data_IF_587337315515
#
_entry.id   IF_587337315515
#
_cell.length_a   1.000
_cell.length_b   1.000
_cell.length_c   1.000
_cell.angle_alpha   90.00
_cell.angle_beta   90.00
_cell.angle_gamma   90.00
#
_symmetry.space_group_name_H-M   'P 1'
#
loop_
_entity.id
_entity.type
_entity.pdbx_description
1 polymer ?
#
# COMPACT_ATOMS: atom_id res chain seq x y z
N UNK A 1 -8.07 -6.44 -14.68
CA UNK A 1 -7.45 -5.59 -16.30
C UNK A 1 -6.50 -4.54 -16.22
N UNK A 2 -5.24 -5.28 -17.46
CA UNK A 2 -4.27 -4.58 -16.95
C UNK A 2 -4.19 -3.66 -18.53
N UNK A 3 -4.14 -2.03 -18.08
CA UNK A 3 -4.17 -1.63 -19.72
C UNK A 3 -4.21 0.41 -18.37
N UNK A 4 -4.08 0.58 -19.62
CA UNK A 4 -4.38 2.79 -19.19
C UNK A 4 -5.83 2.68 -19.02
N UNK A 5 -6.04 3.31 -17.71
CA UNK A 5 -7.52 3.73 -17.19
C UNK A 5 -7.95 4.81 -17.33
N UNK A 6 -8.62 5.35 -18.45
CA UNK A 6 -8.25 7.07 -18.91
C UNK A 6 -9.46 7.62 -17.53
N UNK A 7 -9.77 7.21 -16.93
CA UNK A 7 -10.72 7.86 -15.62
C UNK A 7 -9.89 7.66 -14.47
N UNK A 8 -8.87 7.19 -14.52
CA UNK A 8 -8.11 6.39 -13.06
C UNK A 8 -7.16 7.35 -12.69
N UNK A 9 -7.10 8.51 -11.76
CA UNK A 9 -6.13 9.70 -11.93
C UNK A 9 -4.98 9.50 -11.03
N UNK A 10 -4.69 8.14 -10.72
CA UNK A 10 -3.54 7.45 -10.73
C UNK A 10 -2.55 6.96 -11.83
N UNK A 11 -3.23 6.54 -12.69
CA UNK A 11 -3.27 6.31 -14.38
C UNK A 11 -2.35 7.59 -15.19
N UNK A 12 -3.01 8.51 -14.85
CA UNK A 12 -2.79 9.54 -15.56
C UNK A 12 -2.84 11.29 -14.27
N UNK A 13 -1.53 10.84 -13.44
CA UNK A 13 -1.69 12.53 -12.67
C UNK A 13 -1.55 13.89 -13.06
N UNK A 14 -1.93 14.59 -12.22
CA UNK A 14 -1.38 16.08 -12.84
C UNK A 14 0.45 16.18 -12.67
N UNK A 15 0.80 16.83 -13.89
CA UNK A 15 2.58 16.98 -13.67
C UNK A 15 2.80 17.43 -12.41
N UNK A 16 2.39 18.72 -11.88
CA UNK A 16 2.05 19.06 -10.14
C UNK A 16 1.95 18.41 -9.49
N UNK A 17 1.46 16.97 -9.47
CA UNK A 17 1.13 16.02 -8.21
C UNK A 17 2.07 15.05 -8.26
N UNK A 18 3.57 15.25 -9.42
CA UNK A 18 4.28 13.97 -9.14
C UNK A 18 5.40 14.61 -8.62
N UNK A 19 6.03 14.18 -7.41
CA UNK A 19 7.44 14.22 -6.69
C UNK A 19 8.38 13.72 -7.39
N UNK A 20 8.70 13.02 -7.96
CA UNK A 20 9.47 11.78 -8.58
C UNK A 20 8.64 10.99 -9.87
N UNK A 21 9.52 10.61 -11.10
CA UNK A 21 8.93 9.97 -12.08
C UNK A 21 10.01 9.14 -12.82
N UNK A 22 9.97 7.53 -12.84
CA UNK A 22 10.71 6.74 -13.66
C UNK A 22 9.95 5.98 -14.64
N UNK A 23 10.67 4.69 -14.97
CA UNK A 23 10.35 3.97 -15.66
C UNK A 23 8.76 3.66 -15.62
N UNK A 24 8.82 3.03 -14.54
CA UNK A 24 7.35 2.50 -14.26
C UNK A 24 6.56 2.89 -13.25
N UNK A 25 7.22 3.39 -12.09
CA UNK A 25 6.55 4.34 -11.27
C UNK A 25 6.58 6.30 -11.19
N UNK A 26 5.64 6.50 -10.22
CA UNK A 26 5.59 8.04 -10.27
C UNK A 26 5.85 7.51 -8.19
N UNK A 27 6.33 8.62 -8.18
CA UNK A 27 5.99 9.07 -6.69
C UNK A 27 5.15 10.47 -6.32
N UNK A 28 4.57 10.53 -5.47
CA UNK A 28 3.21 11.67 -4.86
C UNK A 28 3.33 11.78 -3.42
N UNK A 29 2.76 12.69 -3.31
CA UNK A 29 1.90 12.67 -1.83
C UNK A 29 0.66 12.56 -1.96
N UNK A 30 0.19 11.27 -0.81
CA UNK A 30 -1.15 11.50 -1.08
C UNK A 30 -1.92 12.47 -0.45
N UNK A 31 -3.01 12.92 -1.65
CA UNK A 31 -3.48 14.42 -0.91
C UNK A 31 -4.70 13.14 0.39
N UNK A 32 -4.88 12.88 0.77
CA UNK A 32 -5.98 12.46 1.79
C UNK A 32 -5.21 11.67 2.92
N UNK A 33 -3.98 11.39 3.11
CA UNK A 33 -3.56 10.94 3.89
C UNK A 33 -2.30 11.76 4.78
N UNK A 34 -1.60 12.72 3.64
CA UNK A 34 0.00 13.31 3.85
C UNK A 34 0.87 12.37 3.74
N UNK A 35 0.77 10.75 3.70
CA UNK A 35 1.86 9.80 2.90
C UNK A 35 2.02 10.31 1.49
N UNK A 36 3.91 9.75 1.83
CA UNK A 36 4.03 9.74 0.50
C UNK A 36 3.87 8.41 0.04
N UNK A 37 3.34 8.27 -1.52
CA UNK A 37 2.89 6.82 -2.20
C UNK A 37 3.86 6.73 -3.72
N UNK A 38 4.15 5.56 -3.72
CA UNK A 38 4.82 4.69 -4.84
C UNK A 38 3.27 4.10 -5.65
N UNK A 39 3.33 4.78 -7.16
CA UNK A 39 2.25 4.45 -7.92
C UNK A 39 3.14 3.78 -9.04
N UNK A 40 2.51 2.78 -9.68
CA UNK A 40 2.64 1.57 -11.07
C UNK A 40 2.10 2.83 -12.05
N UNK A 41 2.73 3.27 -12.80
CA UNK A 41 2.06 3.89 -14.43
C UNK A 41 0.98 3.01 -14.52
N UNK A 42 1.23 1.52 -15.18
CA UNK A 42 0.06 1.04 -15.77
C UNK A 42 -0.87 1.03 -14.03
N UNK A 43 -2.03 0.46 -14.77
CA UNK A 43 -3.24 0.20 -13.98
C UNK A 43 -2.45 -1.80 -13.48
N UNK A 44 -2.79 -1.38 -11.97
CA UNK A 44 -2.88 -2.53 -11.09
C UNK A 44 -3.88 -2.69 -10.11
N UNK A 45 -4.85 -3.73 -9.85
CA UNK A 45 -5.39 -3.24 -8.72
C UNK A 45 -4.89 -3.75 -6.69
N UNK A 46 -3.67 -4.43 -6.78
CA UNK A 46 -2.66 -4.39 -5.83
C UNK A 46 -1.19 -4.54 -6.34
N UNK A 47 -0.56 -3.94 -5.23
CA UNK A 47 0.86 -3.99 -5.72
C UNK A 47 1.57 -5.38 -5.93
N UNK A 48 0.89 -6.03 -5.33
CA UNK A 48 0.90 -7.93 -5.51
C UNK A 48 0.55 -8.32 -6.73
N UNK A 49 -0.19 -7.75 -7.48
CA UNK A 49 -0.22 -7.81 -9.35
C UNK A 49 0.07 -7.39 -9.61
N UNK A 50 1.52 -6.84 -9.87
CA UNK A 50 2.89 -6.42 -10.45
C UNK A 50 3.52 -7.46 -11.15
N UNK A 51 3.95 -7.32 -12.38
CA UNK A 51 4.69 -8.27 -12.86
C UNK A 51 6.55 -7.90 -11.84
N UNK A 52 6.86 -9.14 -11.67
CA UNK A 52 8.18 -9.05 -11.39
C UNK A 52 9.38 -8.93 -12.13
N UNK A 53 8.94 -8.58 -13.43
CA UNK A 53 10.18 -7.57 -14.10
C UNK A 53 10.38 -6.18 -13.39
N UNK A 54 9.46 -5.75 -13.00
CA UNK A 54 9.42 -4.31 -12.36
C UNK A 54 9.95 -4.06 -10.32
N UNK A 55 10.11 -5.34 -10.11
CA UNK A 55 9.90 -5.59 -8.43
C UNK A 55 11.41 -4.70 -8.11
N UNK A 56 12.26 -4.93 -9.18
CA UNK A 56 13.59 -4.15 -8.84
C UNK A 56 13.80 -2.79 -8.89
N UNK A 57 12.70 -2.07 -9.35
CA UNK A 57 12.88 -0.80 -9.83
C UNK A 57 12.01 -0.46 -8.30
N UNK A 58 10.68 -1.17 -8.35
CA UNK A 58 10.24 -0.97 -6.58
C UNK A 58 10.69 -1.16 -5.70
N UNK A 59 11.60 -2.14 -5.43
CA UNK A 59 12.16 -2.38 -3.93
C UNK A 59 13.47 -1.37 -3.81
N UNK A 60 13.89 -0.83 -5.21
CA UNK A 60 15.05 0.38 -4.83
C UNK A 60 14.46 1.73 -4.45
N UNK A 61 12.90 2.05 -4.97
CA UNK A 61 12.46 2.95 -4.96
C UNK A 61 11.65 3.24 -3.26
N UNK A 62 11.61 2.27 -2.65
CA UNK A 62 11.28 1.41 -1.48
C UNK A 62 12.29 1.94 -0.43
N UNK A 63 13.26 1.28 -0.65
CA UNK A 63 14.33 1.70 0.02
C UNK A 63 14.46 2.97 -0.19
N UNK A 64 15.09 3.55 -0.95
CA UNK A 64 15.07 5.14 -0.99
C UNK A 64 14.19 5.93 -0.40
N UNK A 65 12.48 5.87 -0.78
CA UNK A 65 12.18 6.27 0.57
C UNK A 65 12.32 5.94 1.70
N UNK A 66 12.06 4.90 2.27
CA UNK A 66 12.32 4.31 4.04
C UNK A 66 13.58 5.07 4.24
N UNK A 67 14.68 5.29 3.56
CA UNK A 67 16.46 5.68 4.00
C UNK A 67 15.73 7.66 4.40
N UNK A 68 15.19 7.78 3.26
CA UNK A 68 15.03 9.53 3.18
C UNK A 68 14.19 9.32 4.56
N UNK A 69 12.63 9.12 4.82
CA UNK A 69 12.02 9.45 5.65
C UNK A 69 12.33 8.57 7.14
N UNK A 70 13.36 7.59 6.85
CA UNK A 70 14.03 6.69 8.76
C UNK A 70 15.20 8.11 8.89
N UNK A 71 14.99 9.16 8.21
CA UNK A 71 16.79 10.30 9.12
C UNK A 71 15.68 11.16 9.75
N UNK A 72 14.61 11.31 8.98
CA UNK A 72 13.50 12.17 9.83
C UNK A 72 12.16 12.36 10.68
N UNK A 73 11.76 10.93 10.40
CA UNK A 73 10.95 10.09 10.82
C UNK A 73 11.09 8.78 11.80
N UNK A 74 11.14 8.67 12.67
CA UNK A 74 11.18 7.22 13.99
C UNK A 74 10.45 5.86 13.43
N UNK A 75 9.16 6.35 13.60
CA UNK A 75 8.57 5.50 13.80
C UNK A 75 7.11 5.49 12.17
N UNK A 76 8.26 5.74 10.63
CA UNK A 76 7.29 5.49 9.79
C UNK A 76 7.14 4.11 9.09
N UNK A 77 5.62 3.41 8.93
CA UNK A 77 5.10 2.21 8.40
C UNK A 77 5.19 2.21 6.92
N UNK A 78 5.03 1.31 5.92
CA UNK A 78 5.03 1.07 4.59
C UNK A 78 3.81 0.62 4.75
N UNK A 79 2.80 0.48 4.02
CA UNK A 79 1.70 -0.20 3.62
C UNK A 79 1.27 -0.47 2.62
N UNK A 80 0.38 -1.68 1.67
CA UNK A 80 -0.83 -1.37 1.20
C UNK A 80 -2.01 -1.95 1.45
N UNK A 81 -2.81 -2.06 1.14
CA UNK A 81 -4.55 -2.30 0.67
C UNK A 81 -4.86 -3.17 -0.41
N UNK A 82 -5.36 -3.88 -0.42
CA UNK A 82 -6.28 -4.07 -1.93
C UNK A 82 -7.31 -2.90 -1.91
N UNK A 83 -7.63 -2.32 -3.19
CA UNK A 83 -8.88 -1.21 -3.30
C UNK A 83 -10.29 -1.47 -2.67
N UNK A 84 -10.94 -0.50 -3.63
CA UNK A 84 -12.56 -0.55 -3.32
C UNK A 84 -13.06 -0.22 -1.82
N UNK A 85 -14.59 -0.86 -1.71
CA UNK A 85 -14.88 -0.12 -0.32
C UNK A 85 -14.23 -0.89 1.08
N UNK A 86 -13.69 -2.37 0.57
CA UNK A 86 -13.04 -2.61 1.88
C UNK A 86 -11.84 -2.33 2.46
N UNK A 87 -11.07 -1.12 1.21
CA UNK A 87 -10.07 -0.39 2.12
C UNK A 87 -10.75 0.72 2.85
N UNK A 88 -12.05 0.72 3.10
CA UNK A 88 -12.68 1.72 4.40
C UNK A 88 -12.71 1.24 5.62
N UNK A 89 -12.42 -0.26 5.59
CA UNK A 89 -11.90 -0.65 7.00
C UNK A 89 -10.58 -0.23 7.76
N UNK A 90 -9.82 -0.53 7.04
CA UNK A 90 -8.57 0.07 7.10
C UNK A 90 -8.14 1.51 7.60
N UNK A 91 -8.51 2.21 6.50
CA UNK A 91 -7.81 3.66 6.08
C UNK A 91 -8.79 4.69 6.08
N UNK A 92 -10.00 4.40 6.69
CA UNK A 92 -11.32 5.09 6.95
C UNK A 92 -12.06 5.76 5.62
N UNK A 93 -11.23 5.85 4.51
CA UNK A 93 -11.69 6.36 3.15
C UNK A 93 -11.57 4.90 2.12
N UNK A 94 -12.65 5.42 1.32
CA UNK A 94 -12.50 4.24 0.38
C UNK A 94 -11.58 4.77 -0.94
N UNK A 95 -11.06 3.83 -2.03
CA UNK A 95 -10.24 4.09 -3.14
C UNK A 95 -11.24 4.47 -4.14
N UNK A 96 -12.11 5.06 -4.32
CA UNK A 96 -13.14 4.41 -5.44
C UNK A 96 -12.18 4.09 -6.80
N UNK A 97 -11.24 4.17 -6.96
CA UNK A 97 -9.78 3.93 -8.15
C UNK A 97 -9.53 2.71 -8.25
N UNK A 98 -9.29 2.01 -7.07
CA UNK A 98 -8.43 0.69 -7.04
C UNK A 98 -7.21 0.18 -8.02
N UNK A 99 -6.18 1.48 -7.85
CA UNK A 99 -5.35 0.96 -8.66
C UNK A 99 -4.20 1.43 -7.35
N UNK A 100 -2.93 -0.15 -7.55
CA UNK A 100 -2.23 -0.23 -6.61
C UNK A 100 -1.47 0.96 -6.29
N UNK A 101 -1.17 1.25 -5.19
CA UNK A 101 0.11 2.21 -4.45
C UNK A 101 0.13 1.67 -2.89
N UNK A 102 1.10 1.96 -3.10
CA UNK A 102 2.11 1.77 -1.74
C UNK A 102 2.60 3.01 -1.01
N UNK A 103 1.73 3.14 0.68
CA UNK A 103 1.96 3.94 1.04
C UNK A 103 3.32 4.22 2.23
N UNK A 104 3.93 5.46 2.37
CA UNK A 104 4.86 5.27 3.82
C UNK A 104 4.54 6.50 4.02
N UNK A 105 4.35 6.35 5.93
CA UNK A 105 3.33 6.91 6.78
C UNK A 105 4.03 6.81 8.12
N UNK A 106 4.35 8.60 8.61
CA UNK A 106 4.48 7.85 9.69
C UNK A 106 3.52 8.01 10.94
N UNK A 107 2.05 8.31 10.47
CA UNK A 107 1.30 7.71 11.38
C UNK A 107 0.77 6.03 11.33
N UNK A 108 1.30 5.29 10.08
CA UNK A 108 0.63 4.20 9.87
C UNK A 108 0.54 3.04 11.29
N UNK A 109 1.46 3.25 12.27
CA UNK A 109 1.56 2.75 13.36
C UNK A 109 0.35 2.29 14.05
N UNK A 110 -0.34 3.78 14.39
CA UNK A 110 -1.67 3.78 14.60
C UNK A 110 -2.54 3.10 14.04
N UNK A 111 -2.73 2.16 13.09
CA UNK A 111 -3.27 1.10 12.57
C UNK A 111 -3.16 -0.66 13.11
N UNK A 112 -1.60 -0.30 13.23
CA UNK A 112 -1.57 -1.81 13.91
C UNK A 112 -1.97 -1.71 15.24
N UNK A 113 -1.87 -0.70 15.84
CA UNK A 113 -2.33 -0.88 17.60
C UNK A 113 -3.74 -1.17 17.49
N UNK A 114 -4.67 -1.00 16.25
CA UNK A 114 -5.90 -1.68 16.60
C UNK A 114 -6.52 -2.45 15.88
N UNK A 115 -5.43 -3.48 15.36
CA UNK A 115 -6.04 -5.02 14.81
C UNK A 115 -5.07 -6.13 16.13
N UNK A 116 -6.20 -6.91 16.69
CA UNK A 116 -5.95 -7.46 17.37
C UNK A 116 -4.71 -8.65 17.02
N UNK A 117 -3.56 -9.11 17.30
CA UNK A 117 -2.44 -9.46 17.78
C UNK A 117 -2.86 -11.15 16.89
N UNK A 118 -3.95 -11.89 17.27
CA UNK A 118 -4.70 -13.03 16.53
C UNK A 118 -4.79 -12.99 14.99
N UNK A 119 -4.74 -12.01 14.36
CA UNK A 119 -5.46 -11.36 13.09
C UNK A 119 -4.22 -10.58 12.12
N UNK A 120 -2.97 -10.85 12.99
CA UNK A 120 -1.63 -10.19 12.45
C UNK A 120 -0.81 -11.47 12.17
N UNK A 121 -0.33 -11.79 10.59
CA UNK A 121 0.19 -12.96 10.39
C UNK A 121 1.63 -12.29 9.70
N UNK A 122 2.52 -12.56 10.64
CA UNK A 122 4.00 -12.03 10.03
C UNK A 122 4.33 -13.07 8.88
N UNK A 123 4.86 -12.44 7.67
CA UNK A 123 5.35 -13.02 6.53
C UNK A 123 6.65 -12.35 6.10
N UNK A 124 7.60 -13.44 5.73
CA UNK A 124 9.26 -13.14 5.16
C UNK A 124 9.29 -12.23 4.21
N UNK A 125 8.43 -12.20 3.52
CA UNK A 125 8.67 -11.99 1.84
C UNK A 125 7.28 -11.08 1.46
N UNK A 126 7.84 -10.16 0.01
CA UNK A 126 7.02 -9.55 -0.67
C UNK A 126 6.11 -11.25 -1.82
N UNK A 127 7.04 -12.35 -1.65
CA UNK A 127 6.29 -13.07 -1.99
C UNK A 127 5.18 -13.79 -2.03
N UNK A 128 5.05 -13.96 -0.10
CA UNK A 128 4.22 -14.55 0.80
C UNK A 128 2.24 -13.34 0.60
N UNK A 129 2.72 -12.08 0.46
CA UNK A 129 2.02 -11.37 -0.27
C UNK A 129 1.34 -11.86 -1.71
N UNK A 130 2.25 -12.47 -2.95
CA UNK A 130 1.85 -12.65 -4.03
C UNK A 130 0.97 -13.91 -3.65
N UNK A 131 1.12 -15.02 -2.94
CA UNK A 131 1.12 -15.93 -2.87
C UNK A 131 -1.28 -15.93 -2.00
N UNK A 132 -1.00 -15.05 -1.28
CA UNK A 132 -2.24 -14.41 -0.91
C UNK A 132 -2.94 -13.86 -1.81
N UNK A 133 -2.63 -12.52 -2.52
CA UNK A 133 -3.34 -12.38 -3.71
C UNK A 133 -3.93 -13.36 -4.61
N UNK A 134 -3.26 -14.27 -4.77
CA UNK A 134 -3.57 -15.58 -6.17
C UNK A 134 -5.22 -16.15 -5.71
N UNK A 135 -5.09 -16.00 -4.64
CA UNK A 135 -6.59 -16.80 -3.72
C UNK A 135 -7.76 -15.84 -3.95
N UNK A 136 -7.27 -14.56 -4.25
CA UNK A 136 -8.47 -13.44 -4.50
C UNK A 136 -8.48 -12.56 -2.97
N UNK A 137 -7.93 -13.17 -2.23
CA UNK A 137 -8.17 -12.27 -1.06
C UNK A 137 -7.63 -10.80 -1.09
N UNK A 138 -8.39 -10.40 -0.14
CA UNK A 138 -8.19 -8.65 0.29
C UNK A 138 -7.70 -9.01 1.80
N UNK A 139 -6.83 -8.02 1.55
CA UNK A 139 -5.73 -8.26 2.52
C UNK A 139 -5.23 -6.35 2.90
N UNK A 140 -4.72 -6.00 3.96
CA UNK A 140 -3.64 -4.58 4.39
C UNK A 140 -2.02 -5.69 4.78
N UNK A 141 -2.04 -5.35 3.67
CA UNK A 141 0.02 -5.61 4.47
C UNK A 141 0.66 -4.39 4.58
N UNK A 142 1.44 -3.98 5.87
CA UNK A 142 2.33 -3.77 6.49
C UNK A 142 3.88 -4.10 6.91
N UNK A 143 4.57 -3.19 6.77
CA UNK A 143 6.03 -2.82 6.78
C UNK A 143 6.39 -1.73 8.17
N UNK A 144 7.05 -2.52 9.38
CA UNK A 144 7.20 -1.74 10.04
C UNK A 144 8.86 -0.95 9.92
N UNK A 145 8.59 0.01 11.04
CA UNK A 145 10.34 1.03 10.93
C UNK A 145 11.77 -0.11 10.63
N UNK A 146 11.48 -1.42 11.54
CA UNK A 146 12.47 -2.31 11.83
C UNK A 146 12.38 -3.42 10.25
N UNK A 147 11.60 -3.44 9.84
CA UNK A 147 11.41 -4.22 8.42
C UNK A 147 10.61 -5.55 8.84
N UNK A 148 10.20 -5.53 9.93
CA UNK A 148 8.73 -6.77 9.88
C UNK A 148 8.01 -6.23 9.14
N UNK A 149 7.20 -7.77 8.53
CA UNK A 149 6.25 -7.56 7.35
C UNK A 149 5.17 -8.39 8.18
N UNK A 150 3.78 -7.93 7.75
CA UNK A 150 2.77 -8.49 8.57
C UNK A 150 1.66 -8.20 7.11
N UNK A 151 0.96 -9.09 7.36
CA UNK A 151 -0.28 -9.59 6.29
C UNK A 151 -1.37 -9.57 7.30
N UNK A 152 -2.45 -8.43 7.15
CA UNK A 152 -3.97 -8.71 7.90
C UNK A 152 -5.33 -9.56 6.67
N UNK A 153 -5.83 -10.26 6.24
CA UNK A 153 -7.03 -10.63 5.80
C UNK A 153 -7.82 -9.50 5.85
N UNK A 154 -9.12 -8.99 5.15
CA UNK A 154 -9.48 -8.04 5.33
C UNK A 154 -11.12 -8.81 5.91
N UNK A 155 -11.31 -10.08 5.69
CA UNK A 155 -12.74 -10.79 6.30
C UNK A 155 -12.64 -11.21 7.69
N UNK A 156 -11.02 -11.39 8.12
CA UNK A 156 -11.05 -11.99 9.66
C UNK A 156 -10.83 -10.37 10.17
N UNK A 157 -10.98 -9.49 9.99
CA UNK A 157 -10.99 -8.18 11.01
C UNK A 157 -12.09 -7.12 10.35
N UNK A 158 -12.30 -7.35 9.58
CA UNK A 158 -13.90 -6.33 9.18
C UNK A 158 -15.10 -6.15 10.18
N UNK A 159 -15.32 -7.34 10.74
CA UNK A 159 -16.22 -7.12 12.11
C UNK A 159 -15.85 -6.20 12.84
N UNK A 160 -14.89 -6.34 13.36
CA UNK A 160 -13.83 -5.38 15.00
C UNK A 160 -13.84 -4.01 14.62
N UNK A 161 -12.84 -3.59 12.89
CA UNK A 161 -13.16 -2.22 12.50
C UNK A 161 -14.09 -1.82 12.07
N UNK A 162 -15.27 -2.36 11.91
CA UNK A 162 -16.74 -1.65 10.97
C UNK A 162 -17.73 -1.44 13.24
N UNK A 163 -17.73 -2.56 14.18
CA UNK A 163 -18.26 -2.34 15.42
C UNK A 163 -17.89 -1.35 15.97
N UNK A 164 -16.20 -0.75 15.93
CA UNK A 164 -15.87 0.18 16.78
C UNK A 164 -15.96 1.70 15.81
N UNK A 165 -16.89 1.78 15.41
CA UNK A 165 -17.21 3.29 14.72
C UNK A 165 -18.57 3.48 15.40
#
# INVERSE_FOLDING_TARGET
MNGDNQACPLCNPKPEDILFDTHNFYIMASKSTSDIIIIPKKHYSAMADIPNEINLEFDELRMLIRKVLNVDFSDCVFYEHTGGDHAKVFIGHGEGHGHAHFHFSPKGYELLQKIPDTHIREVDSWNDLIASRRNGEQYLYIEDNVNKKYVIMIDDVRHILEEGK
#
